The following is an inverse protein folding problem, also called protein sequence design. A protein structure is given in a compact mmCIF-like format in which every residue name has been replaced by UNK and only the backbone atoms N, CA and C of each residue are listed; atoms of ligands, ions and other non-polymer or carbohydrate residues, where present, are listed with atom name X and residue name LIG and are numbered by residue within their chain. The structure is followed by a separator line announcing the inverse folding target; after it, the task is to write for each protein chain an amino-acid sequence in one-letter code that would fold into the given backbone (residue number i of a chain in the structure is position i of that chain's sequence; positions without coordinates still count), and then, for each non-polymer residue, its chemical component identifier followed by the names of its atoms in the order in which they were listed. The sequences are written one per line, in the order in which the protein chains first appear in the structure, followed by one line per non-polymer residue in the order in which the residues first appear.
data_IF_982375535960
#
_entry.id   IF_982375535960
#
_cell.length_a   1.000
_cell.length_b   1.000
_cell.length_c   1.000
_cell.angle_alpha   90.00
_cell.angle_beta   90.00
_cell.angle_gamma   90.00
#
_symmetry.space_group_name_H-M   'P 1'
#
loop_
_entity.id
_entity.type
_entity.pdbx_description
1 polymer ?
#
# COMPACT_ATOMS: atom_id res chain seq x y z
N UNK A 1 14.89 -60.57 20.30
CA UNK A 1 15.15 -59.85 18.70
C UNK A 1 14.54 -58.69 18.74
N UNK A 2 15.18 -57.66 18.46
CA UNK A 2 15.07 -56.09 18.43
C UNK A 2 13.74 -55.62 18.81
N UNK A 3 13.78 -54.85 20.40
CA UNK A 3 13.02 -53.52 20.72
C UNK A 3 12.64 -52.24 19.67
N UNK A 4 11.72 -52.08 19.33
CA UNK A 4 11.55 -50.82 18.57
C UNK A 4 11.13 -49.74 19.03
N UNK A 5 12.42 -48.49 19.41
CA UNK A 5 12.36 -47.59 19.84
C UNK A 5 11.58 -46.21 18.67
N UNK A 6 10.55 -45.94 19.62
CA UNK A 6 9.80 -44.53 19.22
C UNK A 6 10.28 -43.37 19.75
N UNK A 7 10.31 -42.48 18.20
CA UNK A 7 10.84 -41.07 19.36
C UNK A 7 10.01 -40.55 19.70
N UNK A 8 10.84 -39.59 20.56
CA UNK A 8 9.80 -38.97 21.29
C UNK A 8 9.27 -37.45 20.51
N UNK A 9 7.87 -37.19 21.05
CA UNK A 9 8.16 -35.82 20.31
C UNK A 9 7.97 -34.57 21.64
N UNK A 10 9.19 -34.16 21.02
CA UNK A 10 9.44 -32.60 21.94
C UNK A 10 7.95 -32.05 21.84
N UNK A 11 7.01 -31.56 22.27
CA UNK A 11 5.86 -30.91 22.50
C UNK A 11 7.17 -29.35 22.63
N UNK A 12 6.79 -28.39 21.18
CA UNK A 12 6.75 -26.83 21.62
C UNK A 12 5.89 -26.01 21.92
N UNK A 13 5.63 -26.69 23.30
CA UNK A 13 5.13 -25.11 24.22
C UNK A 13 5.44 -24.04 23.63
N UNK A 14 4.55 -23.39 22.79
CA UNK A 14 5.01 -21.74 22.90
C UNK A 14 3.61 -21.23 24.02
N UNK A 15 4.19 -20.90 25.19
CA UNK A 15 3.87 -20.31 26.11
C UNK A 15 4.06 -18.80 25.69
N UNK A 16 2.79 -18.18 25.43
CA UNK A 16 2.41 -16.96 25.66
C UNK A 16 1.68 -16.44 26.58
N UNK A 17 3.03 -15.61 27.73
CA UNK A 17 2.43 -15.29 29.20
C UNK A 17 2.48 -13.97 28.40
N UNK A 18 0.83 -13.88 28.10
CA UNK A 18 0.34 -12.46 28.27
C UNK A 18 -0.64 -12.00 29.71
N UNK A 19 -0.05 -11.63 30.45
CA UNK A 19 -0.56 -11.33 31.79
C UNK A 19 -0.12 -10.28 32.80
N UNK A 20 -0.37 -9.35 33.27
CA UNK A 20 0.03 -8.16 33.98
C UNK A 20 0.97 -7.36 33.88
N UNK A 21 0.61 -6.21 33.28
CA UNK A 21 2.10 -5.15 33.91
C UNK A 21 1.02 -3.71 33.13
N UNK A 22 -0.53 -3.25 33.91
CA UNK A 22 -0.68 -2.14 33.26
C UNK A 22 -1.53 -1.42 34.79
N UNK A 23 -0.92 -1.49 35.69
CA UNK A 23 -1.18 -0.20 36.57
C UNK A 23 -0.09 0.55 37.35
N UNK A 24 0.47 1.26 36.91
CA UNK A 24 1.22 2.02 37.81
C UNK A 24 1.44 3.45 37.15
N UNK A 25 1.11 4.97 37.02
CA UNK A 25 1.21 5.80 37.51
C UNK A 25 2.40 6.34 38.19
N UNK A 26 3.85 6.07 37.36
CA UNK A 26 4.98 6.87 38.07
C UNK A 26 5.56 7.84 37.05
N UNK A 27 5.33 9.17 37.78
CA UNK A 27 6.31 10.16 37.12
C UNK A 27 7.36 10.10 37.07
N UNK A 28 7.62 9.73 36.00
CA UNK A 28 8.82 9.01 35.15
C UNK A 28 10.34 10.28 34.57
N UNK A 29 11.05 10.78 35.44
CA UNK A 29 12.04 11.50 35.57
C UNK A 29 12.18 12.03 34.08
N UNK A 30 12.63 13.05 33.81
CA UNK A 30 13.17 12.78 32.01
C UNK A 30 14.45 12.62 31.68
N UNK A 31 15.42 11.67 32.37
CA UNK A 31 16.37 11.15 32.11
C UNK A 31 15.88 9.67 31.92
N UNK A 32 14.66 8.97 32.22
CA UNK A 32 14.35 7.93 32.01
C UNK A 32 13.61 7.47 30.49
N UNK A 33 13.48 8.56 30.00
CA UNK A 33 12.57 7.98 28.37
C UNK A 33 13.83 8.15 27.66
N UNK A 34 15.13 8.48 28.14
CA UNK A 34 15.93 8.33 26.70
C UNK A 34 16.48 6.66 26.98
N UNK A 35 16.06 6.10 27.67
CA UNK A 35 17.10 4.59 28.16
C UNK A 35 15.79 3.80 27.58
N UNK A 36 14.93 3.54 27.66
CA UNK A 36 13.39 2.69 26.86
C UNK A 36 13.95 2.51 25.42
N UNK A 37 13.98 3.69 24.76
CA UNK A 37 14.04 3.70 23.32
C UNK A 37 15.44 2.48 22.89
N UNK A 38 17.05 3.21 23.46
CA UNK A 38 17.75 2.19 23.52
C UNK A 38 18.02 0.83 23.73
N UNK A 39 17.37 0.27 25.00
CA UNK A 39 17.29 -0.66 25.26
C UNK A 39 16.28 -1.65 24.18
N UNK A 40 14.91 -1.06 23.52
CA UNK A 40 14.19 -1.77 22.36
C UNK A 40 15.46 -2.18 21.30
N UNK A 41 16.18 -0.96 20.91
CA UNK A 41 16.78 -0.79 19.25
C UNK A 41 17.91 -2.07 19.74
N UNK A 42 18.32 -2.10 20.98
CA UNK A 42 19.29 -3.42 21.33
C UNK A 42 18.77 -4.92 20.84
N UNK A 43 17.44 -4.49 21.28
CA UNK A 43 16.65 -6.14 21.13
C UNK A 43 16.59 -6.61 20.35
N UNK A 44 15.88 -5.74 19.47
CA UNK A 44 15.37 -5.78 17.80
C UNK A 44 17.16 -6.10 17.31
N UNK A 45 18.14 -4.99 17.36
CA UNK A 45 19.79 -6.00 17.20
C UNK A 45 19.87 -7.21 17.20
N UNK A 46 19.84 -8.19 18.83
CA UNK A 46 19.77 -8.89 19.15
C UNK A 46 18.98 -10.24 18.11
N UNK A 47 17.74 -9.86 18.13
CA UNK A 47 16.27 -10.96 17.52
C UNK A 47 17.22 -10.90 15.80
N UNK A 48 17.30 -9.80 15.32
CA UNK A 48 18.03 -9.69 14.23
C UNK A 48 18.83 -10.59 13.57
N UNK A 49 19.85 -10.94 14.42
CA UNK A 49 21.42 -11.55 14.72
C UNK A 49 21.34 -12.96 14.63
N UNK A 50 19.98 -13.05 15.64
CA UNK A 50 19.80 -14.03 15.84
C UNK A 50 19.27 -15.05 14.66
N UNK A 51 18.25 -14.75 14.31
CA UNK A 51 17.43 -14.79 13.22
C UNK A 51 18.39 -15.21 12.09
N UNK A 52 19.34 -14.06 11.72
CA UNK A 52 20.52 -14.36 10.80
C UNK A 52 21.52 -15.70 10.80
N UNK A 53 21.29 -15.95 12.38
CA UNK A 53 22.70 -17.07 12.71
C UNK A 53 21.57 -18.59 12.48
N UNK A 54 20.41 -18.25 12.85
CA UNK A 54 19.53 -19.21 12.38
C UNK A 54 19.08 -19.65 10.88
N UNK A 55 18.92 -18.78 10.17
CA UNK A 55 19.00 -18.90 8.68
C UNK A 55 20.09 -19.46 7.91
N UNK A 56 21.86 -18.83 8.50
CA UNK A 56 22.73 -19.51 8.05
C UNK A 56 22.76 -21.24 8.99
N UNK A 57 22.30 -21.93 9.69
CA UNK A 57 22.64 -22.85 10.34
C UNK A 57 21.69 -23.45 10.18
N UNK A 58 20.51 -23.33 10.24
CA UNK A 58 19.15 -23.88 9.54
C UNK A 58 18.63 -23.81 8.47
N UNK A 59 19.54 -23.59 7.27
CA UNK A 59 19.62 -22.93 5.80
C UNK A 59 19.49 -23.98 5.09
N UNK A 60 18.66 -25.08 5.41
CA UNK A 60 18.64 -25.79 4.27
C UNK A 60 17.52 -25.59 3.37
N UNK A 61 17.83 -24.70 2.52
CA UNK A 61 17.22 -24.25 1.30
C UNK A 61 16.45 -25.36 0.92
N UNK A 62 15.13 -24.86 1.14
CA UNK A 62 14.32 -25.78 0.89
C UNK A 62 13.33 -25.38 -0.70
N UNK A 63 13.68 -26.63 -1.69
CA UNK A 63 12.93 -26.20 -3.44
C UNK A 63 12.18 -26.73 -2.93
N UNK A 64 11.48 -25.14 -3.52
CA UNK A 64 10.07 -25.23 -3.79
C UNK A 64 9.84 -25.97 -5.24
N UNK A 65 10.61 -25.92 -6.11
CA UNK A 65 10.62 -26.87 -6.76
C UNK A 65 10.18 -28.70 -7.29
N UNK A 66 10.52 -28.74 -5.95
CA UNK A 66 10.31 -30.10 -5.40
C UNK A 66 9.26 -30.51 -5.17
N UNK A 67 8.31 -29.53 -4.88
CA UNK A 67 6.58 -30.30 -4.37
C UNK A 67 5.96 -30.13 -5.45
N UNK A 68 4.74 -31.30 -5.23
CA UNK A 68 3.81 -31.37 -6.47
C UNK A 68 2.86 -30.18 -6.69
N UNK A 69 2.42 -29.83 -8.12
CA UNK A 69 2.26 -28.45 -8.45
C UNK A 69 1.21 -27.59 -7.47
N UNK A 70 0.54 -28.51 -7.19
CA UNK A 70 -0.60 -28.10 -6.36
C UNK A 70 -0.09 -27.27 -5.14
N UNK A 71 1.25 -28.04 -4.36
CA UNK A 71 1.60 -27.11 -2.88
C UNK A 71 2.03 -26.05 -3.53
N UNK A 72 2.90 -25.70 -4.87
CA UNK A 72 2.97 -24.79 -5.36
C UNK A 72 2.23 -23.50 -5.92
N UNK A 73 1.39 -24.00 -6.46
CA UNK A 73 0.43 -23.08 -6.23
C UNK A 73 -0.43 -22.26 -5.43
N UNK A 74 -0.71 -23.31 -3.85
CA UNK A 74 -1.07 -22.35 -3.26
C UNK A 74 0.10 -21.79 -2.09
N UNK A 75 1.72 -22.09 -2.47
CA UNK A 75 2.01 -20.96 -2.00
C UNK A 75 2.06 -19.75 -2.64
N UNK A 76 2.22 -19.79 -3.84
CA UNK A 76 1.79 -18.28 -4.33
C UNK A 76 1.09 -17.99 -5.01
N UNK A 77 -0.76 -18.41 -4.21
CA UNK A 77 -1.22 -18.10 -4.12
C UNK A 77 -1.65 -17.30 -2.44
N UNK A 78 -0.90 -17.85 -1.93
CA UNK A 78 -0.52 -17.33 -0.11
C UNK A 78 0.11 -16.19 0.03
N UNK A 79 0.98 -15.83 -1.07
CA UNK A 79 1.96 -14.96 -1.05
C UNK A 79 2.01 -13.93 -2.35
N UNK A 80 0.81 -14.18 -2.67
CA UNK A 80 0.00 -12.81 -3.09
C UNK A 80 -0.17 -11.54 -1.80
N UNK A 81 0.43 -10.50 -2.54
CA UNK A 81 0.16 -9.33 -1.01
C UNK A 81 -1.08 -9.19 -1.18
N UNK A 82 -1.71 -8.80 -0.48
CA UNK A 82 -3.04 -8.07 0.20
C UNK A 82 -3.51 -7.12 -0.26
N UNK A 83 -4.71 -6.32 -0.29
CA UNK A 83 -4.70 -4.98 -0.70
C UNK A 83 -3.51 -4.16 -0.58
N UNK A 84 -3.10 -3.89 -1.26
CA UNK A 84 -2.01 -2.40 -1.16
C UNK A 84 -2.73 -1.08 -1.63
N UNK A 85 -1.91 0.11 -0.91
CA UNK A 85 -2.47 1.35 -1.16
C UNK A 85 -1.34 1.96 -1.75
N UNK A 86 -1.55 2.41 -3.60
CA UNK A 86 -0.63 2.34 -4.04
C UNK A 86 -0.57 4.29 -4.23
N UNK A 87 0.13 4.53 -3.06
CA UNK A 87 0.44 6.25 -3.32
C UNK A 87 1.01 7.07 -4.41
N UNK A 88 0.87 7.44 -5.47
CA UNK A 88 1.06 8.58 -6.38
C UNK A 88 1.48 9.87 -5.88
N UNK A 89 2.83 9.96 -5.86
CA UNK A 89 2.96 11.84 -5.59
C UNK A 89 3.78 12.12 -6.49
N UNK A 90 4.04 13.93 -6.78
CA UNK A 90 4.20 14.88 -7.07
C UNK A 90 5.73 15.01 -6.46
N UNK A 91 6.97 14.64 -7.14
CA UNK A 91 8.00 15.18 -6.66
C UNK A 91 8.65 16.47 -7.17
N UNK A 92 9.25 17.43 -6.85
CA UNK A 92 9.88 18.62 -7.61
C UNK A 92 10.75 17.60 -8.13
N UNK A 93 10.94 17.93 -9.48
CA UNK A 93 12.15 17.84 -10.18
C UNK A 93 13.42 18.85 -10.29
N UNK A 94 14.16 19.06 -9.28
CA UNK A 94 15.15 20.18 -9.08
C UNK A 94 16.58 19.62 -9.67
N UNK A 95 16.72 18.98 -10.59
CA UNK A 95 18.07 18.33 -11.20
C UNK A 95 17.99 19.23 -12.66
N UNK A 96 17.35 19.54 -13.55
CA UNK A 96 17.85 20.09 -14.29
C UNK A 96 17.06 21.52 -15.32
N UNK A 97 17.86 22.33 -14.15
CA UNK A 97 17.82 23.76 -15.26
C UNK A 97 16.60 24.89 -14.79
N UNK A 98 15.79 24.41 -16.33
CA UNK A 98 14.82 25.27 -16.98
C UNK A 98 13.62 24.92 -17.49
N UNK A 99 13.45 23.75 -16.61
CA UNK A 99 11.64 23.87 -16.29
C UNK A 99 11.33 23.60 -15.43
N UNK A 100 10.41 24.07 -14.55
CA UNK A 100 9.86 23.56 -13.49
C UNK A 100 8.83 21.98 -13.38
N UNK A 101 9.74 20.89 -14.37
CA UNK A 101 8.67 19.44 -13.57
C UNK A 101 8.39 18.94 -12.84
N UNK A 102 7.26 18.67 -12.91
CA UNK A 102 7.37 17.27 -11.55
C UNK A 102 7.03 15.67 -12.18
N UNK A 103 7.78 15.52 -11.49
CA UNK A 103 7.84 14.14 -11.34
C UNK A 103 6.77 12.92 -10.88
N UNK A 104 5.92 12.06 -11.38
CA UNK A 104 5.07 11.74 -10.27
C UNK A 104 6.24 10.61 -9.58
N UNK A 105 5.92 9.81 -8.70
CA UNK A 105 6.64 8.69 -7.82
C UNK A 105 5.67 7.77 -7.51
N UNK A 106 5.50 6.67 -7.89
CA UNK A 106 4.46 5.62 -7.22
C UNK A 106 5.83 4.63 -6.20
N UNK A 107 5.64 4.64 -4.69
CA UNK A 107 6.83 4.18 -3.42
C UNK A 107 6.82 2.56 -3.68
N UNK A 108 5.65 1.90 -4.54
CA UNK A 108 5.24 0.49 -3.98
C UNK A 108 6.26 -0.35 -4.93
N UNK A 109 6.39 -1.30 -3.84
CA UNK A 109 7.79 -2.39 -4.26
C UNK A 109 6.87 -3.55 -5.41
N UNK A 110 7.52 -3.78 -6.70
CA UNK A 110 6.85 -4.83 -7.39
C UNK A 110 6.82 -5.96 -6.12
N UNK A 111 5.87 -6.96 -6.42
CA UNK A 111 5.31 -8.33 -6.10
C UNK A 111 6.48 -8.66 -6.19
N UNK A 112 6.66 -9.09 -5.11
CA UNK A 112 8.31 -10.38 -4.90
C UNK A 112 8.04 -11.61 -5.89
N UNK A 113 7.03 -12.23 -5.98
CA UNK A 113 6.57 -13.52 -6.63
C UNK A 113 7.09 -13.01 -8.33
N UNK A 114 7.03 -11.77 -8.34
CA UNK A 114 8.36 -11.53 -10.16
C UNK A 114 9.24 -11.53 -10.53
N UNK A 115 10.50 -11.93 -8.69
CA UNK A 115 11.51 -12.31 -9.13
C UNK A 115 12.15 -13.81 -8.27
N UNK A 116 11.33 -14.25 -8.31
CA UNK A 116 11.90 -15.83 -7.20
C UNK A 116 12.24 -16.62 -8.71
N UNK A 117 11.32 -17.18 -9.26
CA UNK A 117 11.46 -18.29 -10.69
C UNK A 117 10.08 -17.73 -11.97
N UNK A 118 10.74 -18.13 -12.53
CA UNK A 118 9.43 -18.34 -13.86
C UNK A 118 8.35 -18.96 -13.82
N UNK A 119 7.81 -19.90 -13.08
CA UNK A 119 6.90 -20.09 -12.89
C UNK A 119 5.71 -19.18 -12.10
N UNK A 120 6.32 -18.51 -10.69
CA UNK A 120 6.02 -17.74 -10.13
C UNK A 120 5.49 -16.41 -10.73
N UNK A 121 6.49 -15.75 -11.57
CA UNK A 121 6.24 -14.74 -12.52
C UNK A 121 5.24 -14.83 -13.00
N UNK A 122 5.03 -16.24 -14.09
CA UNK A 122 3.40 -16.31 -14.76
C UNK A 122 2.77 -16.16 -14.04
N UNK A 123 2.78 -16.98 -12.48
CA UNK A 123 1.98 -16.85 -12.07
C UNK A 123 1.22 -15.31 -11.13
N UNK A 124 1.96 -14.48 -10.84
CA UNK A 124 2.08 -13.68 -10.66
C UNK A 124 1.65 -12.27 -11.81
N UNK A 125 2.07 -12.39 -13.02
CA UNK A 125 1.20 -11.90 -14.02
C UNK A 125 -0.09 -11.83 -14.79
N UNK A 126 -0.47 -13.40 -14.33
CA UNK A 126 -2.05 -13.63 -14.61
C UNK A 126 -3.04 -12.74 -13.48
N UNK A 127 -2.09 -11.97 -11.94
CA UNK A 127 -2.89 -11.72 -11.10
C UNK A 127 -2.44 -9.89 -11.31
N UNK A 128 -1.34 -9.63 -11.68
CA UNK A 128 -1.11 -8.21 -11.57
C UNK A 128 -0.55 -7.35 -13.14
N UNK A 129 -1.50 -6.22 -13.21
CA UNK A 129 -1.70 -5.43 -14.74
C UNK A 129 -0.17 -4.69 -14.79
N UNK A 130 0.52 -4.29 -15.25
CA UNK A 130 1.39 -3.47 -15.46
C UNK A 130 0.03 -1.99 -15.76
N UNK A 131 1.00 -0.94 -14.69
CA UNK A 131 0.07 0.09 -14.96
C UNK A 131 0.67 1.42 -15.35
N UNK A 132 2.07 1.30 -15.53
CA UNK A 132 2.96 2.40 -16.06
C UNK A 132 4.20 1.64 -16.40
N UNK A 133 4.26 1.25 -17.98
CA UNK A 133 5.19 0.37 -18.62
C UNK A 133 5.83 1.85 -19.48
N UNK A 134 5.55 2.65 -19.56
CA UNK A 134 7.14 3.74 -20.59
C UNK A 134 6.00 5.05 -20.99
N UNK A 135 6.50 6.14 -19.83
CA UNK A 135 6.59 7.67 -20.16
C UNK A 135 5.58 8.11 -20.77
N UNK A 136 4.27 9.12 -20.39
CA UNK A 136 3.77 9.96 -20.69
C UNK A 136 4.05 11.03 -20.31
N UNK A 137 5.23 11.75 -21.24
CA UNK A 137 6.04 13.06 -21.02
C UNK A 137 6.80 13.52 -19.91
N UNK A 138 6.53 14.24 -19.26
CA UNK A 138 7.16 15.24 -18.54
C UNK A 138 6.88 14.86 -17.13
N UNK A 139 6.13 14.03 -17.19
CA UNK A 139 5.99 13.70 -16.04
C UNK A 139 5.75 11.85 -15.34
N UNK A 140 6.56 11.13 -16.48
CA UNK A 140 6.58 9.20 -15.92
C UNK A 140 7.27 9.40 -14.50
N UNK A 141 6.26 7.99 -14.44
CA UNK A 141 6.83 7.55 -13.18
C UNK A 141 8.43 7.13 -13.22
N UNK A 142 8.71 6.69 -12.42
CA UNK A 142 10.64 6.25 -12.25
C UNK A 142 10.82 4.63 -12.46
N UNK A 143 9.79 4.06 -12.13
CA UNK A 143 9.97 2.54 -12.32
C UNK A 143 8.74 2.04 -12.71
N UNK A 144 8.38 0.61 -13.55
CA UNK A 144 7.47 0.17 -13.64
C UNK A 144 6.76 -0.30 -12.31
N UNK A 145 5.23 -0.22 -12.52
CA UNK A 145 4.51 -0.24 -10.91
C UNK A 145 3.43 -1.43 -11.65
N UNK A 146 2.99 -2.70 -10.98
CA UNK A 146 2.64 -3.75 -10.84
C UNK A 146 1.01 -3.46 -10.05
N UNK A 147 0.21 -3.73 -10.64
CA UNK A 147 -1.12 -3.21 -9.58
C UNK A 147 -2.27 -4.68 -9.74
N UNK A 148 -3.12 -4.47 -8.91
CA UNK A 148 -4.11 -5.68 -9.09
C UNK A 148 -5.60 -4.45 -9.41
N UNK A 149 -6.22 -4.41 -10.63
CA UNK A 149 -7.24 -3.23 -10.35
C UNK A 149 -8.54 -3.31 -9.63
N UNK A 150 -9.29 -4.55 -9.28
CA UNK A 150 -9.65 -4.81 -8.56
C UNK A 150 -9.65 -5.35 -7.02
N UNK A 151 -8.46 -4.62 -6.25
CA UNK A 151 -7.91 -5.48 -5.18
C UNK A 151 -7.09 -4.06 -4.75
N UNK A 152 -6.15 -3.56 -5.57
CA UNK A 152 -5.22 -2.20 -4.74
C UNK A 152 -6.15 -1.22 -4.54
N UNK A 153 -5.95 -0.32 -3.89
CA UNK A 153 -6.33 1.54 -3.74
C UNK A 153 -5.48 2.39 -4.31
N UNK A 154 -5.39 2.90 -5.31
CA UNK A 154 -4.72 4.00 -6.20
C UNK A 154 -4.97 5.18 -5.19
N UNK A 155 -3.98 5.90 -4.69
CA UNK A 155 -3.97 7.07 -3.40
C UNK A 155 -3.04 8.37 -4.92
N UNK A 156 -4.19 9.06 -5.15
CA UNK A 156 -3.55 10.01 -6.09
C UNK A 156 -3.62 11.04 -5.11
N UNK A 157 -2.25 11.30 -4.48
CA UNK A 157 -1.81 12.78 -3.91
C UNK A 157 -0.92 13.76 -5.04
N UNK A 158 -1.82 14.24 -5.72
CA UNK A 158 -1.61 15.01 -7.20
C UNK A 158 -2.54 16.36 -6.59
N UNK A 159 -1.61 17.55 -7.37
CA UNK A 159 -1.96 18.95 -7.34
C UNK A 159 -3.03 18.79 -8.86
N UNK A 160 -2.90 17.89 -9.65
CA UNK A 160 -3.23 17.87 -11.04
C UNK A 160 -3.61 16.61 -11.48
N UNK A 161 -5.17 15.76 -11.29
CA UNK A 161 -5.91 14.60 -11.33
C UNK A 161 -6.40 14.65 -12.66
N UNK A 162 -6.41 15.65 -13.58
CA UNK A 162 -7.12 15.40 -15.20
C UNK A 162 -5.52 15.48 -15.64
N UNK A 163 -4.42 15.56 -15.26
CA UNK A 163 -3.50 15.35 -16.04
C UNK A 163 -3.06 13.61 -16.35
N UNK A 164 -3.29 13.06 -14.99
CA UNK A 164 -3.07 11.58 -14.25
C UNK A 164 -3.92 10.91 -15.09
N UNK A 165 -5.39 11.05 -14.82
CA UNK A 165 -6.21 10.60 -15.81
C UNK A 165 -5.73 10.44 -17.26
N UNK A 166 -5.68 11.52 -17.63
CA UNK A 166 -5.09 11.79 -19.32
C UNK A 166 -3.94 10.48 -19.54
N UNK A 167 -3.13 10.78 -18.54
CA UNK A 167 -1.67 10.23 -18.88
C UNK A 167 -1.80 8.63 -18.48
N UNK A 168 -2.51 8.08 -18.19
CA UNK A 168 -2.55 6.90 -17.59
C UNK A 168 -3.95 6.46 -17.86
N UNK A 169 -4.57 6.32 -18.93
CA UNK A 169 -5.68 5.05 -19.20
C UNK A 169 -5.89 3.88 -18.31
N UNK A 170 -4.54 3.26 -17.73
CA UNK A 170 -5.26 2.17 -16.95
C UNK A 170 -6.00 2.24 -15.42
N UNK A 171 -6.02 4.00 -15.07
CA UNK A 171 -6.88 4.16 -14.18
C UNK A 171 -7.83 3.81 -14.37
N UNK A 172 -8.83 3.57 -15.76
CA UNK A 172 -9.90 3.74 -16.29
C UNK A 172 -10.53 2.34 -15.67
N UNK A 173 -9.03 1.36 -15.36
CA UNK A 173 -9.77 -0.44 -14.65
C UNK A 173 -9.44 -0.29 -13.12
N UNK A 174 -9.59 0.79 -12.48
CA UNK A 174 -9.14 0.53 -11.12
C UNK A 174 -10.65 0.33 -10.17
N UNK A 175 -10.81 -0.13 -9.42
CA UNK A 175 -12.29 -0.21 -8.89
C UNK A 175 -12.20 0.64 -7.46
N UNK A 176 -11.03 1.35 -6.41
CA UNK A 176 -10.41 1.78 -5.73
C UNK A 176 -9.49 3.03 -5.86
N UNK A 177 -9.94 3.90 -5.41
CA UNK A 177 -9.37 5.07 -5.70
C UNK A 177 -9.29 6.14 -4.56
N UNK A 178 -8.30 6.95 -3.68
CA UNK A 178 -7.84 7.50 -2.56
C UNK A 178 -7.51 8.86 -3.23
N UNK A 179 -8.44 9.91 -2.74
CA UNK A 179 -7.78 11.36 -3.02
C UNK A 179 -7.62 12.14 -1.79
N UNK A 180 -7.21 13.15 -2.03
CA UNK A 180 -7.01 14.40 -0.52
C UNK A 180 -8.34 14.58 -0.09
N UNK A 181 -9.03 15.21 0.51
CA UNK A 181 -10.50 15.52 1.03
C UNK A 181 -10.21 17.19 0.48
N UNK A 182 -10.94 17.81 -0.07
CA UNK A 182 -10.62 19.41 -0.64
C UNK A 182 -10.21 19.91 -1.78
N UNK A 183 -9.47 18.66 -2.35
CA UNK A 183 -8.72 19.09 -3.67
C UNK A 183 -9.36 19.37 -4.71
N UNK A 184 -9.24 21.00 -4.68
CA UNK A 184 -10.61 21.57 -5.49
C UNK A 184 -9.83 21.28 -6.82
N UNK A 185 -8.95 20.79 -7.42
CA UNK A 185 -8.11 20.16 -8.97
C UNK A 185 -9.18 18.62 -8.90
N UNK A 186 -9.55 17.69 -7.91
CA UNK A 186 -10.25 16.46 -8.26
C UNK A 186 -11.88 16.84 -8.66
N UNK A 187 -12.60 18.14 -7.59
CA UNK A 187 -13.22 18.74 -8.16
C UNK A 187 -13.90 18.62 -9.73
N UNK A 188 -12.81 19.67 -10.16
CA UNK A 188 -12.86 19.95 -11.53
C UNK A 188 -12.59 19.08 -12.62
N UNK A 189 -12.31 17.63 -12.21
CA UNK A 189 -12.51 16.84 -13.34
C UNK A 189 -14.09 16.82 -13.41
N UNK A 190 -14.84 16.57 -12.48
CA UNK A 190 -16.26 15.99 -12.81
C UNK A 190 -17.14 17.67 -13.37
N UNK A 191 -16.40 18.56 -13.50
CA UNK A 191 -16.99 19.83 -13.81
C UNK A 191 -16.61 20.35 -15.38
N UNK A 192 -15.39 19.61 -15.27
CA UNK A 192 -14.89 19.67 -17.09
C UNK A 192 -15.40 18.74 -18.27
N UNK A 193 -15.90 17.71 -17.76
CA UNK A 193 -16.16 16.70 -18.53
C UNK A 193 -17.58 16.38 -19.91
N UNK A 194 -18.01 17.71 -19.94
CA UNK A 194 -19.21 17.98 -20.84
C UNK A 194 -18.89 17.23 -22.61
N UNK A 195 -17.65 16.76 -23.15
CA UNK A 195 -17.40 16.45 -24.38
C UNK A 195 -16.38 15.09 -24.04
N UNK A 196 -16.23 14.42 -22.26
CA UNK A 196 -15.22 12.67 -22.50
C UNK A 196 -15.82 12.04 -22.16
N UNK A 197 -15.07 10.81 -22.11
CA UNK A 197 -15.67 9.58 -21.62
C UNK A 197 -15.26 9.69 -20.17
N UNK A 198 -16.07 9.31 -18.86
CA UNK A 198 -16.14 9.20 -17.50
C UNK A 198 -14.63 8.93 -17.09
N UNK A 199 -14.09 9.81 -16.56
CA UNK A 199 -12.59 8.89 -15.97
C UNK A 199 -12.69 8.09 -14.67
N UNK A 200 -12.07 7.20 -14.73
CA UNK A 200 -11.95 6.33 -13.75
C UNK A 200 -13.66 5.50 -13.76
N UNK A 201 -13.54 4.76 -15.22
CA UNK A 201 -14.80 4.69 -15.16
C UNK A 201 -15.41 2.95 -14.78
N UNK A 202 -14.04 2.30 -14.52
CA UNK A 202 -14.51 1.16 -13.08
C UNK A 202 -14.67 1.64 -11.87
N UNK A 203 -13.84 3.05 -11.58
CA UNK A 203 -14.42 3.26 -9.86
C UNK A 203 -15.52 2.79 -9.70
N UNK A 204 -15.29 2.03 -8.41
CA UNK A 204 -16.76 1.57 -7.60
C UNK A 204 -16.68 2.05 -6.14
N UNK A 205 -15.55 2.52 -5.64
CA UNK A 205 -15.07 3.25 -4.70
C UNK A 205 -13.73 4.26 -4.50
N UNK A 206 -14.39 5.15 -3.74
CA UNK A 206 -14.28 6.24 -3.57
C UNK A 206 -13.24 6.38 -1.87
N UNK A 207 -12.33 6.50 -1.46
CA UNK A 207 -11.54 7.03 -0.16
C UNK A 207 -11.52 8.55 -0.29
N UNK A 208 -11.58 9.00 0.64
CA UNK A 208 -11.49 10.53 0.81
C UNK A 208 -10.55 10.80 1.96
N UNK A 209 -9.49 11.26 1.80
CA UNK A 209 -8.39 11.44 2.43
C UNK A 209 -8.20 12.43 3.09
N UNK A 210 -8.61 12.74 4.48
CA UNK A 210 -8.67 14.37 5.40
C UNK A 210 -8.27 14.34 6.26
N UNK A 211 -7.14 13.86 6.60
CA UNK A 211 -5.80 13.70 7.65
C UNK A 211 -4.51 13.60 7.13
N UNK A 212 -3.52 14.19 7.61
CA UNK A 212 -2.00 13.59 7.03
C UNK A 212 -1.18 13.51 8.32
N UNK A 213 -0.90 12.60 8.87
CA UNK A 213 -0.34 12.62 10.15
C UNK A 213 1.27 12.96 9.92
N UNK A 214 1.79 13.20 8.85
CA UNK A 214 3.10 14.23 9.04
C UNK A 214 3.26 14.66 7.65
N UNK A 215 4.18 16.35 7.33
CA UNK A 215 4.19 16.26 6.30
C UNK A 215 5.41 15.95 5.70
N UNK A 216 5.14 16.06 4.46
CA UNK A 216 6.48 16.02 3.37
C UNK A 216 7.42 16.78 3.61
N UNK A 217 9.08 16.02 2.87
CA UNK A 217 8.63 15.21 1.78
C UNK A 217 9.90 14.01 2.11
N UNK A 218 9.83 13.67 3.25
CA UNK A 218 11.09 12.66 3.40
C UNK A 218 10.77 11.18 3.09
N UNK A 219 9.35 11.15 2.50
CA UNK A 219 9.52 9.63 2.31
C UNK A 219 8.34 8.73 1.34
N UNK A 220 9.49 8.86 -0.43
CA UNK A 220 9.32 8.17 -1.00
C UNK A 220 9.43 6.65 -1.36
N UNK A 221 9.92 6.28 0.23
CA UNK A 221 9.79 4.86 0.64
C UNK A 221 9.18 4.08 1.85
N UNK A 222 8.61 5.55 2.44
CA UNK A 222 7.05 4.71 3.65
C UNK A 222 5.68 4.10 2.65
N UNK A 223 5.38 2.91 3.64
CA UNK A 223 3.97 2.37 2.91
C UNK A 223 3.21 3.24 3.37
N UNK A 224 1.66 3.26 2.58
CA UNK A 224 0.90 3.89 3.33
C UNK A 224 -0.46 2.76 3.33
N UNK A 225 -0.71 3.20 5.47
CA UNK A 225 -2.16 2.50 5.50
C UNK A 225 -3.32 3.68 5.34
N UNK A 226 -4.38 3.51 4.74
CA UNK A 226 -5.46 3.74 4.89
C UNK A 226 -6.45 3.42 6.01
N UNK A 227 -6.87 4.56 7.08
CA UNK A 227 -7.61 4.08 8.22
C UNK A 227 -8.72 4.64 8.59
N UNK A 228 -9.99 4.53 8.79
CA UNK A 228 -11.55 5.00 8.86
C UNK A 228 -11.38 6.01 9.82
N UNK A 229 -11.49 7.36 9.18
CA UNK A 229 -11.50 8.46 10.03
C UNK A 229 -13.10 8.60 10.88
N UNK A 230 -12.58 8.23 12.35
CA UNK A 230 -14.22 8.24 12.94
C UNK A 230 -15.34 9.51 12.75
N UNK A 231 -13.96 10.58 13.00
CA UNK A 231 -14.84 11.86 12.63
C UNK A 231 -15.39 12.41 11.27
N UNK A 232 -15.62 11.36 10.41
CA UNK A 232 -15.44 12.21 8.99
C UNK A 232 -16.72 11.81 8.63
N UNK A 233 -17.90 11.70 9.23
CA UNK A 233 -19.50 11.55 9.17
C UNK A 233 -19.60 12.34 7.59
N UNK A 234 -19.65 13.44 8.49
CA UNK A 234 -19.93 15.00 8.14
C UNK A 234 -19.29 15.02 6.13
N UNK A 235 -18.14 15.29 6.09
CA UNK A 235 -17.62 14.84 4.90
C UNK A 235 -17.36 13.83 3.56
N UNK A 236 -18.23 12.69 4.59
CA UNK A 236 -18.71 11.18 3.54
C UNK A 236 -20.14 11.63 3.30
N UNK A 237 -21.08 12.63 3.80
CA UNK A 237 -22.33 13.24 3.83
C UNK A 237 -22.25 13.72 2.39
N UNK A 238 -21.22 14.92 2.90
CA UNK A 238 -21.27 15.84 1.90
C UNK A 238 -20.64 15.42 0.24
N UNK A 239 -20.21 14.69 0.06
CA UNK A 239 -19.83 13.48 -1.28
C UNK A 239 -20.96 13.03 -1.70
N UNK A 240 -21.41 12.35 -0.63
CA UNK A 240 -23.14 11.14 -1.31
C UNK A 240 -24.29 12.28 -1.68
N UNK A 241 -23.93 13.46 -1.22
CA UNK A 241 -25.05 14.33 -1.62
C UNK A 241 -24.34 14.85 -2.72
N UNK A 242 -23.04 15.40 -3.31
CA UNK A 242 -22.04 15.85 -4.24
C UNK A 242 -22.73 15.07 -5.68
N UNK A 243 -22.44 13.72 -5.11
CA UNK A 243 -22.17 12.54 -6.49
C UNK A 243 -23.44 12.60 -6.52
N UNK A 244 -24.89 12.41 -5.75
CA UNK A 244 -25.99 12.76 -6.34
C UNK A 244 -26.51 13.55 -6.57
N UNK A 245 -26.28 14.83 -6.42
CA UNK A 245 -26.80 15.97 -7.09
C UNK A 245 -26.01 15.83 -8.97
N UNK A 246 -24.78 15.89 -8.64
CA UNK A 246 -24.18 15.53 -10.73
C UNK A 246 -24.95 14.21 -11.06
N UNK A 247 -25.41 13.58 -10.58
CA UNK A 247 -25.51 12.27 -11.20
C UNK A 247 -27.39 12.72 -11.83
N UNK A 248 -28.17 13.70 -10.67
CA UNK A 248 -29.27 14.14 -10.95
C UNK A 248 -29.59 14.61 -12.23
N UNK A 249 -28.24 15.99 -12.62
CA UNK A 249 -27.88 16.93 -13.08
C UNK A 249 -27.66 16.77 -14.93
N UNK A 250 -27.31 15.12 -15.04
CA UNK A 250 -26.61 14.22 -16.31
C UNK A 250 -25.39 14.70 -16.48
N UNK A 251 -24.52 14.73 -15.66
CA UNK A 251 -22.92 14.44 -15.61
C UNK A 251 -22.88 13.11 -15.87
N UNK A 252 -21.49 12.56 -16.05
CA UNK A 252 -21.32 11.16 -16.81
C UNK A 252 -20.21 10.84 -15.33
N UNK A 253 -20.29 10.29 -14.27
CA UNK A 253 -19.97 10.45 -12.94
C UNK A 253 -19.95 8.57 -13.32
N UNK A 254 -18.58 7.63 -12.52
CA UNK A 254 -18.48 6.87 -12.42
C UNK A 254 -19.13 6.11 -11.26
N UNK A 255 -19.70 4.50 -11.31
CA UNK A 255 -20.67 4.39 -10.83
C UNK A 255 -20.24 4.07 -9.18
N UNK A 256 -20.01 5.29 -8.74
CA UNK A 256 -19.52 4.81 -7.33
C UNK A 256 -20.68 4.26 -6.06
N UNK A 257 -20.51 3.25 -5.59
CA UNK A 257 -20.79 2.40 -4.97
C UNK A 257 -20.70 2.44 -3.15
N UNK A 258 -19.64 2.91 -2.89
CA UNK A 258 -19.42 3.09 -1.44
C UNK A 258 -18.23 4.40 -1.69
N UNK A 259 -18.75 5.13 -0.40
CA UNK A 259 -17.83 6.44 -0.34
C UNK A 259 -17.03 6.19 1.39
N UNK A 260 -15.96 6.43 1.60
CA UNK A 260 -15.25 6.27 2.62
C UNK A 260 -14.00 7.16 3.62
N UNK A 261 -14.50 7.94 4.17
CA UNK A 261 -13.63 8.79 4.75
C UNK A 261 -12.53 8.56 5.69
N UNK A 262 -11.04 8.70 5.65
CA UNK A 262 -9.95 7.56 5.92
C UNK A 262 -8.59 8.78 6.25
N UNK A 263 -8.20 8.45 7.36
CA UNK A 263 -6.78 9.21 7.10
C UNK A 263 -5.58 8.33 7.13
N UNK A 264 -4.64 8.86 6.74
CA UNK A 264 -3.40 8.63 5.92
C UNK A 264 -2.59 8.12 7.30
N UNK A 265 -2.11 6.47 7.40
CA UNK A 265 -0.73 6.06 8.24
C UNK A 265 0.28 5.88 7.88
N UNK A 266 1.67 6.54 8.05
CA UNK A 266 2.74 6.17 7.33
C UNK A 266 3.39 4.74 8.35
N UNK A 267 3.87 3.70 7.69
CA UNK A 267 4.81 2.74 8.37
C UNK A 267 5.59 3.23 8.08
N UNK A 268 6.57 3.78 8.72
CA UNK A 268 8.22 3.20 8.81
C UNK A 268 8.32 2.15 8.22
N UNK A 269 9.36 2.44 7.18
CA UNK A 269 9.97 0.94 6.54
C UNK A 269 11.56 1.27 7.69
N UNK A 270 11.49 0.15 8.94
CA UNK A 270 12.37 -0.28 9.21
C UNK A 270 13.85 -0.92 8.25
N UNK A 271 14.85 0.37 8.58
CA UNK A 271 15.47 0.12 7.69
C UNK A 271 16.89 -0.82 8.19
#
# INVERSE_FOLDING_TARGET
MSCLRTPRHDDIHVTLAFDEVWDQHEEDSPHDLQAKPTVLNNHICTVANENQQLRRQHGTSFRLTNFPLELRMLVWERSLPSRRVLRITELPTTEYGHSSGRASCCCVYPPVLLYVCRESRKFALAHFKLFFEESFGRRALFKPTYIRPKLDVIYLDLDAYDEAAYGYPELDEVESIAVRWKDRAFHKIWHCGWEREPYFAAMTRLLLVTKRKRPYPACCCATVELLPDPDGQQEELEWTNFISWNKKSGYDIPNIQHIEVVVENFIQCSS
#
